data_IF_981600203554
#
_entry.id   IF_981600203554
#
_cell.length_a   1.000
_cell.length_b   1.000
_cell.length_c   1.000
_cell.angle_alpha   90.00
_cell.angle_beta   90.00
_cell.angle_gamma   90.00
#
_symmetry.space_group_name_H-M   'P 1'
#
loop_
_entity.id
_entity.type
_entity.pdbx_description
1 polymer ?
#
# COMPACT_ATOMS: atom_id res chain seq x y z
N UNK A 1 7.08 19.79 -32.33
CA UNK A 1 5.42 18.64 -32.61
C UNK A 1 6.49 16.79 -31.88
N UNK A 2 6.27 16.61 -31.06
CA UNK A 2 6.88 15.45 -30.64
C UNK A 2 6.25 14.23 -30.68
N UNK A 3 6.54 13.47 -31.91
CA UNK A 3 5.90 12.16 -32.31
C UNK A 3 5.57 11.02 -31.63
N UNK A 4 4.18 11.33 -31.22
CA UNK A 4 3.59 10.51 -29.69
C UNK A 4 3.74 9.13 -30.72
N UNK A 5 3.70 8.78 -31.95
CA UNK A 5 4.03 7.24 -32.20
C UNK A 5 4.89 6.49 -31.53
N UNK A 6 5.93 7.00 -30.98
CA UNK A 6 6.85 6.09 -30.94
C UNK A 6 7.72 6.54 -29.67
N UNK A 7 7.16 7.26 -28.96
CA UNK A 7 7.66 7.68 -27.40
C UNK A 7 7.24 6.54 -26.09
N UNK A 8 7.58 5.97 -25.77
CA UNK A 8 8.25 5.25 -24.80
C UNK A 8 6.98 5.32 -23.70
N UNK A 9 7.00 6.84 -23.44
CA UNK A 9 6.44 7.78 -22.08
C UNK A 9 4.90 7.79 -22.63
N UNK A 10 4.40 8.04 -23.88
CA UNK A 10 2.94 8.81 -24.33
C UNK A 10 2.49 7.05 -25.13
N UNK A 11 1.44 6.62 -25.16
CA UNK A 11 0.87 5.79 -26.52
C UNK A 11 -0.73 6.06 -26.86
N UNK A 12 -0.56 6.96 -28.25
CA UNK A 12 -2.34 7.10 -28.32
C UNK A 12 -2.63 5.97 -29.11
N UNK A 13 -3.80 5.63 -29.12
CA UNK A 13 -4.64 4.46 -29.33
C UNK A 13 -5.86 5.41 -30.16
N UNK A 14 -5.58 5.19 -31.84
CA UNK A 14 -6.71 5.73 -32.37
C UNK A 14 -8.07 4.48 -32.88
N UNK A 15 -8.52 3.92 -31.21
CA UNK A 15 -9.44 2.74 -31.86
C UNK A 15 -10.59 3.18 -32.37
N UNK A 16 -10.69 2.36 -33.25
CA UNK A 16 -12.05 2.54 -34.45
C UNK A 16 -13.37 2.80 -33.24
N UNK A 17 -14.07 3.43 -33.18
CA UNK A 17 -15.52 3.98 -32.27
C UNK A 17 -16.23 2.90 -31.22
N UNK A 18 -15.97 1.95 -31.59
CA UNK A 18 -16.16 0.81 -30.97
C UNK A 18 -15.65 0.07 -29.61
N UNK A 19 -14.09 0.00 -30.27
CA UNK A 19 -12.92 -0.39 -29.55
C UNK A 19 -12.62 0.58 -28.02
N UNK A 20 -12.88 1.90 -27.83
CA UNK A 20 -13.06 2.56 -26.80
C UNK A 20 -10.69 3.26 -27.43
N UNK A 21 -10.92 4.33 -28.26
CA UNK A 21 -9.80 5.10 -28.11
C UNK A 21 -9.18 5.82 -26.94
N UNK A 22 -7.84 6.42 -27.16
CA UNK A 22 -7.58 6.99 -25.96
C UNK A 22 -6.14 6.97 -25.90
N UNK A 23 -5.54 8.12 -24.76
CA UNK A 23 -4.02 8.38 -24.46
C UNK A 23 -3.67 7.96 -23.58
N UNK A 24 -3.07 6.71 -23.52
CA UNK A 24 -2.13 6.57 -22.14
C UNK A 24 -1.08 7.29 -22.33
N UNK A 25 -0.78 7.46 -20.96
CA UNK A 25 0.34 8.35 -20.54
C UNK A 25 1.57 7.37 -19.81
N UNK A 26 2.55 7.05 -19.16
CA UNK A 26 3.35 6.53 -18.43
C UNK A 26 2.86 7.10 -16.88
N UNK A 27 3.30 6.52 -15.78
CA UNK A 27 2.62 7.09 -14.76
C UNK A 27 3.43 7.94 -14.46
N UNK A 28 4.77 8.03 -14.27
CA UNK A 28 5.73 9.42 -13.84
C UNK A 28 5.16 10.36 -14.35
N UNK A 29 4.69 10.78 -15.76
CA UNK A 29 3.60 11.92 -16.31
C UNK A 29 2.63 12.39 -15.86
N UNK A 30 2.18 11.39 -14.82
CA UNK A 30 0.72 11.57 -14.65
C UNK A 30 -0.15 12.71 -13.94
N UNK A 31 1.29 12.69 -13.08
CA UNK A 31 0.77 14.27 -11.96
C UNK A 31 1.16 15.43 -12.53
N UNK A 32 2.19 15.30 -13.51
CA UNK A 32 2.69 16.60 -14.61
C UNK A 32 1.56 16.96 -14.94
N UNK A 33 1.03 16.00 -16.03
CA UNK A 33 -0.32 15.74 -16.77
C UNK A 33 -1.56 16.60 -15.86
N UNK A 34 -1.59 16.38 -14.93
CA UNK A 34 -3.23 16.67 -13.89
C UNK A 34 -2.92 18.18 -13.63
N UNK A 35 -1.04 18.81 -12.92
CA UNK A 35 -0.93 20.13 -12.75
C UNK A 35 -1.09 20.75 -14.14
N UNK A 36 -1.00 20.57 -15.39
CA UNK A 36 -1.35 20.99 -16.27
C UNK A 36 -2.61 21.45 -16.59
N UNK A 37 -3.68 20.60 -16.34
CA UNK A 37 -5.18 20.25 -16.65
C UNK A 37 -6.27 21.29 -15.57
N UNK A 38 -5.55 20.73 -14.27
CA UNK A 38 -6.57 21.66 -13.81
C UNK A 38 -5.53 22.23 -12.12
N UNK A 39 -5.52 22.91 -11.55
CA UNK A 39 -4.93 22.98 -10.43
C UNK A 39 -5.86 22.67 -9.27
N UNK A 40 -6.64 22.39 -9.27
CA UNK A 40 -7.54 21.79 -8.33
C UNK A 40 -7.05 20.54 -7.86
N UNK A 41 -7.08 19.87 -9.25
CA UNK A 41 -6.95 18.45 -9.48
C UNK A 41 -5.73 17.91 -8.96
N UNK A 42 -4.85 18.84 -9.56
CA UNK A 42 -3.18 18.47 -9.25
C UNK A 42 -2.74 18.19 -7.38
N UNK A 43 -3.77 19.72 -6.40
CA UNK A 43 -3.52 19.66 -5.20
C UNK A 43 -4.02 18.02 -5.07
N UNK A 44 -5.24 17.60 -5.41
CA UNK A 44 -6.14 16.14 -5.12
C UNK A 44 -4.82 15.14 -4.77
N UNK A 45 -4.55 15.22 -6.52
CA UNK A 45 -3.45 14.07 -6.55
C UNK A 45 -2.03 14.54 -5.56
N UNK A 46 -1.61 15.02 -5.68
CA UNK A 46 -0.65 15.71 -4.24
C UNK A 46 -0.93 15.30 -3.03
N UNK A 47 -1.93 15.61 -2.69
CA UNK A 47 -2.46 15.25 -1.27
C UNK A 47 -2.73 13.72 -1.17
N UNK A 48 -3.39 13.42 -2.39
CA UNK A 48 -3.38 11.63 -2.40
C UNK A 48 -1.84 11.12 -2.60
N UNK A 49 -1.25 11.21 -2.63
CA UNK A 49 0.43 10.76 -3.14
C UNK A 49 0.99 10.72 -1.76
N UNK A 50 1.02 12.45 -1.22
CA UNK A 50 1.30 12.04 0.50
C UNK A 50 0.41 11.55 1.28
N UNK A 51 -0.64 11.27 1.02
CA UNK A 51 -1.39 10.69 2.16
C UNK A 51 -0.92 9.11 1.88
N UNK A 52 -0.59 8.86 0.58
CA UNK A 52 0.01 7.03 0.73
C UNK A 52 1.45 6.85 1.18
N UNK A 53 1.92 7.84 1.08
CA UNK A 53 3.33 8.19 1.07
C UNK A 53 3.41 8.16 2.70
N UNK A 54 2.50 8.80 3.73
CA UNK A 54 2.48 9.11 4.96
C UNK A 54 1.73 7.93 5.81
N UNK A 55 0.93 7.35 5.15
CA UNK A 55 -0.21 6.53 5.72
C UNK A 55 -0.26 5.09 5.63
N UNK A 56 0.67 4.74 4.61
CA UNK A 56 1.13 2.98 5.17
C UNK A 56 2.09 2.67 5.38
N UNK A 57 2.81 4.20 6.06
CA UNK A 57 3.59 3.21 7.51
C UNK A 57 2.74 3.16 8.31
N UNK A 58 1.59 2.99 8.61
CA UNK A 58 0.78 3.00 9.74
C UNK A 58 0.73 1.59 10.16
N UNK A 59 0.23 0.83 8.66
CA UNK A 59 0.25 -0.27 8.82
C UNK A 59 1.12 -1.19 8.94
N UNK A 60 2.44 -1.03 8.70
CA UNK A 60 3.79 -1.71 8.93
C UNK A 60 3.93 -1.31 10.37
N UNK A 61 3.50 -0.06 10.98
CA UNK A 61 4.29 0.13 12.06
C UNK A 61 3.21 -0.73 13.64
N UNK A 62 1.60 -0.79 12.67
CA UNK A 62 0.52 -1.56 13.55
C UNK A 62 1.13 -3.19 13.47
N UNK A 63 2.01 -3.93 12.40
CA UNK A 63 2.40 -4.97 12.45
C UNK A 63 3.60 -5.06 13.14
N UNK A 64 4.26 -4.17 12.90
CA UNK A 64 5.65 -4.62 13.78
C UNK A 64 5.20 -4.50 15.62
N UNK A 65 4.00 -3.66 15.41
CA UNK A 65 4.17 -3.77 17.24
C UNK A 65 3.14 -4.85 17.32
N UNK A 66 2.21 -5.31 16.44
CA UNK A 66 1.76 -6.61 16.95
C UNK A 66 3.29 -7.78 16.81
N UNK A 67 4.31 -8.16 15.55
CA UNK A 67 5.24 -8.98 16.17
C UNK A 67 5.78 -8.94 17.75
N UNK A 68 6.14 -7.28 17.57
CA UNK A 68 6.89 -7.31 18.96
C UNK A 68 5.83 -7.72 20.23
N UNK A 69 5.02 -7.68 20.53
CA UNK A 69 3.83 -7.78 21.60
C UNK A 69 3.87 -9.58 21.65
N UNK A 70 4.03 -10.16 20.37
CA UNK A 70 4.12 -11.45 20.50
C UNK A 70 5.43 -11.90 20.61
N UNK A 71 6.45 -11.48 20.38
CA UNK A 71 7.79 -12.03 21.67
C UNK A 71 8.20 -11.67 22.50
N UNK A 72 7.65 -10.09 22.86
CA UNK A 72 7.68 -9.65 24.27
C UNK A 72 6.94 -11.29 25.32
N UNK A 73 5.82 -11.35 24.71
CA UNK A 73 4.64 -12.23 25.52
C UNK A 73 5.49 -13.82 25.52
N UNK A 74 6.10 -13.97 24.03
CA UNK A 74 6.55 -15.26 24.28
C UNK A 74 8.22 -15.78 25.09
N UNK A 75 8.32 -14.59 25.12
CA UNK A 75 10.01 -14.38 26.19
C UNK A 75 9.67 -14.46 27.66
N UNK A 76 8.24 -13.89 27.79
CA UNK A 76 8.11 -13.54 29.27
C UNK A 76 7.40 -15.19 29.73
N UNK A 77 6.60 -15.88 28.85
CA UNK A 77 6.17 -17.58 28.99
C UNK A 77 7.91 -18.28 29.40
N UNK A 78 8.73 -18.12 28.86
CA UNK A 78 9.96 -18.46 28.76
C UNK A 78 10.53 -18.82 30.28
N UNK A 79 9.77 -17.62 31.46
CA UNK A 79 10.39 -17.34 32.69
C UNK A 79 9.72 -18.14 33.90
N UNK A 80 8.97 -19.09 33.35
CA UNK A 80 8.00 -20.51 34.76
C UNK A 80 6.73 -20.50 33.95
N UNK A 81 6.65 -21.59 34.68
CA UNK A 81 5.61 -22.53 34.55
C UNK A 81 4.08 -22.02 34.65
N UNK A 82 3.79 -21.10 35.37
CA UNK A 82 2.80 -20.16 35.42
C UNK A 82 2.54 -19.14 34.09
N UNK A 83 3.36 -18.65 34.22
CA UNK A 83 3.70 -17.77 32.38
C UNK A 83 3.22 -18.81 31.37
N UNK A 84 3.71 -19.99 31.24
CA UNK A 84 3.60 -20.64 30.36
C UNK A 84 2.57 -21.24 30.00
N UNK A 85 1.56 -21.65 31.52
CA UNK A 85 0.22 -21.73 31.44
C UNK A 85 -1.01 -20.70 30.82
N UNK A 86 -0.51 -19.88 31.17
CA UNK A 86 -1.13 -17.84 30.77
C UNK A 86 -1.51 -17.93 29.32
N UNK A 87 -0.14 -18.35 28.88
CA UNK A 87 0.54 -18.33 27.10
C UNK A 87 -0.14 -19.38 26.74
N UNK A 88 -0.49 -20.53 27.03
CA UNK A 88 -1.48 -21.06 26.21
C UNK A 88 -3.01 -20.75 25.49
N UNK A 89 -3.32 -19.39 26.46
CA UNK A 89 -4.35 -18.97 26.11
C UNK A 89 -4.54 -18.25 25.48
N UNK A 90 -3.59 -17.67 25.70
CA UNK A 90 -3.06 -16.03 25.35
C UNK A 90 -2.69 -15.82 23.43
N UNK A 91 -1.79 -17.21 23.37
CA UNK A 91 -1.40 -17.33 21.97
C UNK A 91 -1.81 -17.33 21.21
N UNK A 92 -3.32 -18.19 20.78
CA UNK A 92 -3.89 -17.93 19.56
C UNK A 92 -4.44 -16.35 19.35
N UNK A 93 -4.58 -15.89 20.51
CA UNK A 93 -5.31 -14.76 19.83
C UNK A 93 -4.26 -13.44 19.52
N UNK A 94 -3.18 -13.86 20.13
CA UNK A 94 -2.13 -12.48 19.68
C UNK A 94 -1.45 -13.17 18.40
N UNK A 95 -1.60 -14.49 18.00
CA UNK A 95 -1.46 -15.17 17.03
C UNK A 95 -2.07 -14.34 15.45
N UNK A 96 -3.71 -14.59 15.39
CA UNK A 96 -4.29 -14.38 14.93
C UNK A 96 -4.47 -12.46 14.71
N UNK A 97 -3.92 -11.66 15.72
CA UNK A 97 -3.96 -10.65 15.27
C UNK A 97 -2.17 -10.13 14.66
N UNK A 98 -1.34 -10.57 14.81
CA UNK A 98 -0.16 -10.77 13.93
C UNK A 98 -0.42 -11.32 12.44
N UNK A 99 -0.75 -12.21 11.98
CA UNK A 99 -1.41 -12.17 10.91
C UNK A 99 -3.06 -12.01 10.41
N UNK A 100 -4.11 -11.22 10.99
CA UNK A 100 -4.68 -10.57 10.26
C UNK A 100 -3.77 -8.91 10.07
N UNK A 101 -2.73 -8.31 10.81
CA UNK A 101 -2.10 -7.44 10.39
C UNK A 101 -1.46 -7.46 8.91
N UNK A 102 -0.88 -8.71 9.11
CA UNK A 102 0.29 -9.22 7.44
C UNK A 102 -1.05 -9.40 6.92
N UNK A 103 -2.02 -9.26 6.20
CA UNK A 103 -3.18 -9.57 5.37
C UNK A 103 -3.69 -7.95 5.11
N UNK A 104 -3.27 -7.51 6.05
CA UNK A 104 -3.69 -6.03 5.54
C UNK A 104 -2.65 -5.33 4.93
N UNK A 105 -1.60 -5.48 5.28
CA UNK A 105 -0.75 -5.24 4.69
C UNK A 105 -0.20 -5.65 3.22
N UNK A 106 -0.52 -7.17 3.02
CA UNK A 106 -0.31 -6.69 1.51
C UNK A 106 -1.47 -6.58 0.64
N UNK A 107 -2.41 -6.71 1.16
CA UNK A 107 -3.62 -5.97 0.83
C UNK A 107 -3.08 -4.65 -0.17
N UNK A 108 -2.52 -4.00 0.84
CA UNK A 108 -1.84 -2.19 0.70
C UNK A 108 -0.98 -2.32 -0.58
N UNK A 109 0.17 -3.65 -0.22
CA UNK A 109 1.33 -3.84 -0.90
C UNK A 109 0.96 -3.86 -2.71
N UNK A 110 -0.19 -4.87 -3.06
CA UNK A 110 -0.51 -5.45 -3.86
C UNK A 110 -1.48 -4.33 -4.88
N UNK A 111 -2.04 -3.47 -4.10
CA UNK A 111 -2.57 -2.28 -5.24
C UNK A 111 -1.50 -0.80 -5.24
N UNK A 112 -0.03 -1.06 -5.07
CA UNK A 112 0.58 -0.35 -5.47
C UNK A 112 1.74 -0.88 -6.36
N UNK A 113 1.58 -1.71 -6.81
CA UNK A 113 2.17 -3.07 -7.67
C UNK A 113 1.51 -2.83 -9.16
#
# INVERSE_FOLDING_TARGET
MLHTRDSGYVKTSKARKDRGGGTWLHPKLSVAFARWCDPKFSVWCDLHIDSLLRGELTEQQKYEQACRIRDDRKSKASNGAREMARWRWDKPVIEANVEFWREQLQLTLDIAC
#
